data_IF_247331259251
#
_entry.id   IF_247331259251
#
_cell.length_a   1.000
_cell.length_b   1.000
_cell.length_c   1.000
_cell.angle_alpha   90.00
_cell.angle_beta   90.00
_cell.angle_gamma   90.00
#
_symmetry.space_group_name_H-M   'P 1'
#
loop_
_entity.id
_entity.type
_entity.pdbx_description
1 polymer ?
#
# COMPACT_ATOMS: atom_id res chain seq x y z
N UNK A 1 1.50 -7.02 10.32
CA UNK A 1 0.77 -7.38 8.71
C UNK A 1 1.45 -8.56 8.48
N UNK A 2 0.62 -9.99 8.00
CA UNK A 2 1.61 -10.58 7.13
C UNK A 2 1.35 -10.30 5.68
N UNK A 3 2.12 -11.02 4.72
CA UNK A 3 2.19 -10.21 3.07
C UNK A 3 0.38 -11.18 2.49
N UNK A 4 0.38 -11.95 3.58
CA UNK A 4 -1.19 -12.23 2.76
C UNK A 4 -2.57 -11.20 3.40
N UNK A 5 -2.30 -10.35 4.36
CA UNK A 5 -2.97 -9.83 4.71
C UNK A 5 -2.68 -8.28 3.98
N UNK A 6 -1.77 -7.75 3.61
CA UNK A 6 -1.42 -6.82 2.76
C UNK A 6 -1.77 -7.20 1.58
N UNK A 7 -1.69 -8.52 0.42
CA UNK A 7 -2.54 -8.36 -0.48
C UNK A 7 -3.97 -8.41 -0.41
N UNK A 8 -4.35 -9.15 0.57
CA UNK A 8 -6.06 -8.67 0.72
C UNK A 8 -6.25 -7.38 0.96
N UNK A 9 -5.25 -6.57 1.49
CA UNK A 9 -5.93 -4.76 1.51
C UNK A 9 -5.37 -4.39 0.18
N UNK A 10 -4.71 -4.57 -0.41
CA UNK A 10 -4.46 -4.43 -1.75
C UNK A 10 -5.58 -4.93 -2.89
N UNK A 11 -6.22 -5.91 -2.48
CA UNK A 11 -7.49 -6.14 -3.44
C UNK A 11 -8.85 -5.17 -3.19
N UNK A 12 -9.07 -5.00 -1.51
CA UNK A 12 -9.94 -4.44 -1.10
C UNK A 12 -10.20 -2.53 -1.66
N UNK A 13 -8.95 -2.55 -1.90
CA UNK A 13 -8.35 -0.56 -2.20
C UNK A 13 -8.63 -0.60 -3.97
N UNK A 14 -8.49 -2.35 -4.42
CA UNK A 14 -8.67 -1.39 -6.17
C UNK A 14 -10.16 -2.19 -6.49
N UNK A 15 -10.76 -2.75 -5.43
CA UNK A 15 -12.14 -3.04 -5.95
C UNK A 15 -13.15 -1.53 -5.34
N UNK A 16 -12.48 -1.02 -4.47
CA UNK A 16 -12.73 0.72 -4.10
C UNK A 16 -12.95 1.29 -5.23
N UNK A 17 -11.61 1.61 -5.72
CA UNK A 17 -11.08 2.45 -6.70
C UNK A 17 -11.83 2.12 -7.95
N UNK A 18 -12.39 0.81 -8.09
CA UNK A 18 -13.19 0.41 -9.01
C UNK A 18 -14.39 1.14 -9.34
N UNK A 19 -15.40 0.56 -7.88
CA UNK A 19 -16.73 1.21 -8.13
C UNK A 19 -16.75 2.63 -7.88
N UNK A 20 -15.60 3.82 -7.15
CA UNK A 20 -15.45 5.18 -7.05
C UNK A 20 -15.40 5.75 -8.89
N UNK A 21 -14.14 5.12 -9.17
CA UNK A 21 -14.29 5.57 -10.59
C UNK A 21 -15.94 5.28 -11.62
N UNK A 22 -16.61 3.82 -11.63
CA UNK A 22 -17.81 3.77 -12.09
C UNK A 22 -18.38 4.84 -11.74
N UNK A 23 -18.84 5.53 -9.97
CA UNK A 23 -19.91 6.07 -9.67
C UNK A 23 -19.62 7.68 -10.15
N UNK A 24 -18.36 7.67 -11.25
CA UNK A 24 -18.29 9.70 -11.64
C UNK A 24 -18.33 10.78 -10.79
N UNK A 25 -19.14 10.72 -9.30
CA UNK A 25 -19.19 11.61 -8.48
C UNK A 25 -18.02 12.19 -8.10
N UNK A 26 -18.62 14.11 -8.43
CA UNK A 26 -17.62 15.07 -7.80
C UNK A 26 -17.15 15.14 -6.60
N UNK A 27 -15.94 14.57 -6.52
CA UNK A 27 -14.87 14.09 -4.80
C UNK A 27 -14.82 12.59 -5.11
N UNK A 28 -14.50 12.04 -5.51
CA UNK A 28 -14.13 10.67 -6.04
C UNK A 28 -12.61 10.07 -5.97
N UNK A 29 -12.49 11.64 -6.99
CA UNK A 29 -10.72 11.58 -7.52
C UNK A 29 -9.96 11.52 -6.52
N UNK A 30 -10.23 12.66 -5.43
CA UNK A 30 -9.42 12.80 -4.45
C UNK A 30 -9.45 11.91 -3.68
N UNK A 31 -10.26 10.56 -3.42
CA UNK A 31 -10.47 9.10 -2.62
C UNK A 31 -9.80 8.45 -3.33
N UNK A 32 -9.62 8.31 -4.79
CA UNK A 32 -9.68 7.92 -5.73
C UNK A 32 -7.73 7.90 -5.73
N UNK A 33 -7.51 9.22 -5.75
CA UNK A 33 -6.03 9.21 -5.76
C UNK A 33 -5.47 8.96 -4.17
N UNK A 34 -5.92 9.15 -3.27
CA UNK A 34 -5.63 8.40 -1.77
C UNK A 34 -5.35 6.98 -1.66
N UNK A 35 -6.57 6.49 -2.40
CA UNK A 35 -6.44 4.85 -2.41
C UNK A 35 -5.30 4.14 -3.16
N UNK A 36 -4.79 5.22 -4.13
CA UNK A 36 -4.04 5.02 -5.34
C UNK A 36 -2.26 4.66 -4.18
N UNK A 37 -2.25 6.27 -3.47
CA UNK A 37 -0.94 6.43 -2.69
C UNK A 37 -0.89 5.08 -1.40
N UNK A 38 -1.78 4.58 -0.80
CA UNK A 38 -2.00 3.66 0.00
C UNK A 38 -1.45 2.50 -0.90
N UNK A 39 -1.46 2.53 -2.24
CA UNK A 39 -1.42 0.99 -2.56
C UNK A 39 0.08 0.91 -2.96
N UNK A 40 0.89 2.29 -3.20
CA UNK A 40 2.20 2.12 -3.41
C UNK A 40 3.10 2.15 -2.32
N UNK A 41 1.86 2.02 -1.37
CA UNK A 41 2.94 2.08 0.31
C UNK A 41 2.50 0.33 0.69
N UNK A 42 1.70 0.15 0.54
CA UNK A 42 1.69 -1.56 0.03
C UNK A 42 2.42 -2.54 -0.98
N UNK A 43 2.82 -1.92 -1.99
CA UNK A 43 3.47 -2.82 -2.62
C UNK A 43 4.90 -2.54 -1.95
N UNK A 44 5.47 -1.47 -2.00
CA UNK A 44 6.68 -1.24 -1.14
C UNK A 44 6.95 -2.08 -0.13
N UNK A 45 5.99 -1.68 1.00
CA UNK A 45 6.05 -2.84 1.72
C UNK A 45 6.60 -4.38 1.37
N UNK A 46 5.68 -4.81 0.51
CA UNK A 46 5.97 -5.94 0.14
C UNK A 46 6.83 -6.54 -0.80
N UNK A 47 7.54 -5.66 -1.44
CA UNK A 47 8.89 -5.62 -2.39
C UNK A 47 9.88 -5.46 -0.94
N UNK A 48 9.98 -5.05 0.13
CA UNK A 48 10.88 -4.78 1.02
C UNK A 48 10.71 -6.19 1.94
N UNK A 49 9.81 -6.70 1.77
CA UNK A 49 9.34 -8.05 2.65
C UNK A 49 10.33 -9.19 1.76
N UNK A 50 9.76 -9.01 0.47
CA UNK A 50 10.41 -10.30 -0.34
C UNK A 50 12.01 -10.32 -0.56
N UNK A 51 12.45 -8.58 -0.84
CA UNK A 51 13.92 -8.48 -0.33
C UNK A 51 14.59 -9.22 0.68
N UNK A 52 14.19 -8.92 1.85
CA UNK A 52 14.25 -9.08 3.01
C UNK A 52 14.73 -10.61 3.06
N UNK A 53 13.37 -11.53 2.35
CA UNK A 53 13.46 -12.85 2.71
C UNK A 53 14.40 -13.77 1.60
N UNK A 54 14.51 -12.71 0.43
CA UNK A 54 15.48 -13.12 -0.60
C UNK A 54 17.11 -13.04 -0.01
N UNK A 55 17.68 -12.22 0.29
CA UNK A 55 18.78 -11.94 1.01
C UNK A 55 19.24 -12.46 2.61
N UNK A 56 17.93 -13.14 2.83
CA UNK A 56 18.42 -13.86 4.43
C UNK A 56 18.33 -12.98 5.55
N UNK A 57 17.38 -11.81 5.23
CA UNK A 57 16.98 -11.04 6.35
C UNK A 57 15.75 -11.30 7.05
N UNK A 58 15.86 -11.13 8.19
CA UNK A 58 14.63 -12.05 9.12
C UNK A 58 13.02 -11.16 8.67
N UNK A 59 12.51 -11.87 7.80
CA UNK A 59 11.22 -11.28 7.20
C UNK A 59 10.02 -10.42 8.31
N UNK A 60 10.25 -11.08 9.59
CA UNK A 60 9.40 -10.75 10.63
C UNK A 60 10.43 -9.37 10.84
N UNK A 61 11.18 -8.79 10.58
CA UNK A 61 11.63 -7.75 11.45
C UNK A 61 11.07 -6.42 10.33
N UNK A 62 10.89 -6.87 9.18
CA UNK A 62 9.77 -5.43 8.26
C UNK A 62 8.72 -5.50 9.36
N UNK A 63 8.71 -4.97 10.55
CA UNK A 63 7.85 -3.74 10.72
C UNK A 63 7.32 -3.02 9.39
N UNK A 64 6.10 -2.67 9.60
CA UNK A 64 5.26 -1.55 9.41
C UNK A 64 5.80 -0.78 10.14
N UNK A 65 6.88 -0.03 9.52
CA UNK A 65 6.79 1.44 10.17
C UNK A 65 6.00 2.10 10.62
N UNK A 66 5.72 2.81 11.61
CA UNK A 66 4.62 3.24 11.77
C UNK A 66 4.91 4.62 10.72
N UNK A 67 3.43 4.80 10.12
CA UNK A 67 3.06 6.40 9.25
C UNK A 67 3.91 8.15 10.08
N UNK A 68 5.13 7.74 9.45
CA UNK A 68 5.35 8.91 10.64
C UNK A 68 6.92 9.01 10.33
N UNK A 69 7.74 8.61 9.37
CA UNK A 69 8.94 8.56 9.20
C UNK A 69 9.44 8.11 7.58
N UNK A 70 8.17 8.53 6.69
CA UNK A 70 8.27 8.98 5.16
C UNK A 70 8.04 10.32 5.17
N UNK A 71 9.16 11.03 5.82
CA UNK A 71 9.41 12.35 5.64
C UNK A 71 9.95 12.74 4.02
N UNK A 72 9.85 12.09 3.34
CA UNK A 72 10.67 12.07 2.11
C UNK A 72 10.02 11.66 0.71
N UNK A 73 8.10 12.20 0.63
CA UNK A 73 8.02 12.40 -0.89
C UNK A 73 8.52 13.36 -1.48
N UNK A 74 10.07 12.98 -1.96
CA UNK A 74 10.55 14.72 -2.81
C UNK A 74 9.41 15.34 -3.36
N UNK A 75 9.80 16.60 -3.14
CA UNK A 75 9.54 17.67 -3.59
C UNK A 75 10.05 17.54 -4.48
#
# INVERSE_FOLDING_TARGET
MSDEQILDRIKRMIDEEHELRTSAEPGHAARVKAIEEELDVCWDLLRQRRAAREYGANPGEAHSRPVGEVEGYQQ
#
